data_IF_734965817878
#
_entry.id   IF_734965817878
#
_cell.length_a   1.000
_cell.length_b   1.000
_cell.length_c   1.000
_cell.angle_alpha   90.00
_cell.angle_beta   90.00
_cell.angle_gamma   90.00
#
_symmetry.space_group_name_H-M   'P 1'
#
loop_
_entity.id
_entity.type
_entity.pdbx_description
1 polymer ?
#
# COMPACT_ATOMS: atom_id res chain seq x y z
N UNK A 1 -14.42 -34.81 -15.45
CA UNK A 1 -14.12 -34.69 -13.91
C UNK A 1 -14.85 -35.62 -12.94
N UNK A 2 -14.89 -36.50 -12.32
CA UNK A 2 -16.08 -36.97 -11.25
C UNK A 2 -15.86 -35.72 -10.19
N UNK A 3 -17.73 -36.15 -9.98
CA UNK A 3 -18.24 -34.84 -9.06
C UNK A 3 -17.24 -34.95 -7.46
N UNK A 4 -16.66 -35.72 -6.71
CA UNK A 4 -15.57 -36.13 -5.77
C UNK A 4 -15.08 -35.08 -6.19
N UNK A 5 -14.19 -35.13 -7.11
CA UNK A 5 -12.69 -34.07 -7.31
C UNK A 5 -13.41 -32.77 -7.20
N UNK A 6 -14.34 -32.40 -8.15
CA UNK A 6 -15.06 -30.99 -7.95
C UNK A 6 -15.52 -30.88 -6.80
N UNK A 7 -15.82 -31.11 -5.92
CA UNK A 7 -15.96 -31.03 -4.31
C UNK A 7 -15.12 -30.55 -3.78
N UNK A 8 -13.86 -31.43 -3.87
CA UNK A 8 -12.90 -31.39 -3.24
C UNK A 8 -11.92 -30.11 -3.60
N UNK A 9 -11.88 -29.55 -4.69
CA UNK A 9 -11.62 -28.39 -5.54
C UNK A 9 -12.45 -26.98 -5.04
N UNK A 10 -13.75 -27.08 -4.90
CA UNK A 10 -14.68 -26.22 -4.66
C UNK A 10 -14.15 -25.77 -3.20
N UNK A 11 -14.11 -26.90 -2.39
CA UNK A 11 -14.17 -26.59 -0.67
C UNK A 11 -12.69 -26.53 -0.45
N UNK A 12 -11.51 -26.35 -1.29
CA UNK A 12 -10.37 -25.86 -0.90
C UNK A 12 -10.09 -24.56 -1.56
N UNK A 13 -10.71 -24.21 -2.63
CA UNK A 13 -11.16 -22.87 -3.18
C UNK A 13 -11.63 -21.65 -1.92
N UNK A 14 -12.67 -22.44 -1.46
CA UNK A 14 -13.31 -21.16 -0.40
C UNK A 14 -12.94 -21.45 0.69
N UNK A 15 -12.19 -22.68 1.49
CA UNK A 15 -10.93 -22.75 2.31
C UNK A 15 -10.21 -21.25 2.07
N UNK A 16 -9.79 -21.76 0.93
CA UNK A 16 -8.08 -20.25 1.12
C UNK A 16 -8.86 -19.07 0.70
N UNK A 17 -10.06 -18.81 -0.19
CA UNK A 17 -10.39 -17.81 0.06
C UNK A 17 -10.70 -16.91 1.32
N UNK A 18 -11.72 -17.46 2.30
CA UNK A 18 -11.99 -17.35 3.87
C UNK A 18 -10.61 -17.14 4.62
N UNK A 19 -9.70 -18.06 4.50
CA UNK A 19 -8.67 -17.63 5.37
C UNK A 19 -7.60 -16.15 4.65
N UNK A 20 -7.64 -16.25 3.39
CA UNK A 20 -6.78 -15.06 2.86
C UNK A 20 -7.83 -13.95 3.15
N UNK A 21 -9.46 -13.39 3.29
CA UNK A 21 -9.98 -12.95 3.66
C UNK A 21 -9.99 -12.35 5.06
N UNK A 22 -9.67 -13.24 5.87
CA UNK A 22 -9.47 -13.28 7.58
C UNK A 22 -7.70 -12.33 7.49
N UNK A 23 -6.93 -12.89 6.71
CA UNK A 23 -5.61 -12.29 6.61
C UNK A 23 -6.04 -10.87 6.21
N UNK A 24 -6.70 -10.92 5.07
CA UNK A 24 -6.71 -9.33 4.85
C UNK A 24 -7.14 -8.40 5.80
N UNK A 25 -8.24 -8.81 6.48
CA UNK A 25 -8.54 -7.83 7.36
C UNK A 25 -8.25 -7.84 8.94
N UNK A 26 -6.97 -8.63 9.46
CA UNK A 26 -5.74 -8.74 10.15
C UNK A 26 -5.09 -7.52 9.71
N UNK A 27 -4.63 -8.09 8.51
CA UNK A 27 -3.74 -7.06 7.92
C UNK A 27 -4.02 -5.45 7.62
N UNK A 28 -5.08 -4.85 7.12
CA UNK A 28 -5.54 -3.74 7.06
C UNK A 28 -5.92 -2.86 8.82
N UNK A 29 -6.53 -4.19 9.97
CA UNK A 29 -6.10 -3.18 11.46
C UNK A 29 -4.91 -3.04 11.87
N UNK A 30 -4.39 -4.19 11.72
CA UNK A 30 -2.24 -3.89 12.11
C UNK A 30 -1.67 -2.51 11.09
N UNK A 31 -1.82 -2.71 9.83
CA UNK A 31 -1.33 -1.71 9.40
C UNK A 31 -1.79 -0.41 9.81
N UNK A 32 -3.38 0.03 10.31
CA UNK A 32 -4.05 1.16 10.27
C UNK A 32 -3.22 1.52 12.05
N UNK A 33 -3.17 0.60 12.51
CA UNK A 33 -2.43 0.78 14.34
C UNK A 33 -1.29 1.18 13.82
N UNK A 34 -0.50 0.21 13.15
CA UNK A 34 1.21 1.01 13.14
C UNK A 34 1.02 2.19 12.47
N UNK A 35 0.08 2.62 11.35
CA UNK A 35 0.14 4.14 10.87
C UNK A 35 -0.05 5.29 11.82
N UNK A 36 -0.96 4.98 12.81
CA UNK A 36 -1.24 5.78 14.45
C UNK A 36 -0.69 6.34 15.45
N UNK A 37 0.17 4.70 15.06
CA UNK A 37 1.69 4.92 16.53
C UNK A 37 2.80 5.80 15.76
N UNK A 38 3.02 6.09 14.26
CA UNK A 38 3.78 6.35 13.56
C UNK A 38 3.71 7.77 13.90
N UNK A 39 2.33 7.80 13.20
CA UNK A 39 1.80 9.51 13.47
C UNK A 39 2.15 10.46 14.78
N UNK A 40 1.40 9.57 15.78
CA UNK A 40 1.92 10.15 17.23
C UNK A 40 3.52 10.40 17.79
N UNK A 41 3.52 9.37 17.22
CA UNK A 41 5.86 9.34 17.13
C UNK A 41 6.51 10.62 16.73
N UNK A 42 6.15 10.86 15.47
CA UNK A 42 6.42 11.82 14.61
C UNK A 42 6.54 13.21 15.23
N UNK A 43 4.79 13.38 15.35
CA UNK A 43 4.53 14.41 16.53
C UNK A 43 4.85 15.09 17.56
N UNK A 44 5.25 13.91 18.41
CA UNK A 44 5.80 14.16 19.89
C UNK A 44 7.66 14.44 19.50
N UNK A 45 8.02 13.57 18.53
CA UNK A 45 9.48 13.81 18.29
C UNK A 45 9.93 15.38 17.95
N UNK A 46 9.48 15.98 16.95
CA UNK A 46 9.05 17.19 16.31
C UNK A 46 8.78 18.44 17.07
N UNK A 47 7.75 18.24 18.01
CA UNK A 47 7.05 18.85 19.29
C UNK A 47 7.87 19.27 20.54
N UNK A 48 9.13 18.12 20.77
CA UNK A 48 9.95 17.93 21.79
C UNK A 48 11.30 18.56 20.79
N UNK A 49 11.28 18.30 19.92
CA UNK A 49 12.81 19.40 19.22
C UNK A 49 12.48 20.98 18.81
N UNK A 50 11.22 21.22 17.98
CA UNK A 50 10.65 22.32 18.03
C UNK A 50 11.20 23.43 19.36
N UNK A 51 10.70 22.59 20.65
CA UNK A 51 10.75 23.14 21.88
C UNK A 51 12.53 23.48 22.77
N UNK A 52 13.13 22.15 22.08
CA UNK A 52 14.35 22.61 22.67
C UNK A 52 15.76 23.26 21.77
N UNK A 53 14.92 23.54 20.39
CA UNK A 53 15.10 24.98 19.43
C UNK A 53 14.86 25.96 19.78
N UNK A 54 15.56 26.48 20.75
CA UNK A 54 15.23 28.12 21.59
C UNK A 54 15.76 28.96 21.23
N UNK A 55 15.17 30.23 20.39
CA UNK A 55 15.76 32.02 20.99
C UNK A 55 16.69 31.95 19.48
N UNK A 56 18.23 31.47 19.57
CA UNK A 56 19.50 31.46 18.95
C UNK A 56 19.50 31.19 17.28
N UNK A 57 19.02 30.12 16.97
CA UNK A 57 18.56 29.68 15.79
C UNK A 57 17.56 29.97 14.91
N UNK A 58 16.54 30.26 15.60
CA UNK A 58 15.01 30.68 14.95
C UNK A 58 15.04 31.88 14.12
N UNK A 59 15.60 32.86 14.05
CA UNK A 59 15.70 34.15 13.02
C UNK A 59 15.04 33.91 11.50
N UNK A 60 15.42 32.39 11.36
CA UNK A 60 14.85 31.93 9.83
C UNK A 60 13.87 30.94 9.35
N UNK A 61 13.58 30.09 10.69
CA UNK A 61 12.48 29.64 10.38
C UNK A 61 11.48 29.39 11.69
N UNK A 62 10.33 30.18 11.86
CA UNK A 62 9.62 30.10 12.77
C UNK A 62 9.20 28.19 13.01
N UNK A 63 9.30 27.93 14.41
CA UNK A 63 9.12 26.33 15.20
C UNK A 63 7.84 26.43 14.46
N UNK A 64 6.38 27.43 14.46
CA UNK A 64 5.32 27.20 14.49
C UNK A 64 4.85 26.84 12.89
N UNK A 65 5.59 27.23 12.19
CA UNK A 65 5.67 26.85 10.33
C UNK A 65 6.08 25.42 10.18
N UNK A 66 6.99 25.05 10.79
CA UNK A 66 7.25 22.98 11.13
C UNK A 66 6.33 22.67 11.97
N UNK A 67 5.73 23.43 12.81
CA UNK A 67 4.50 22.26 13.52
C UNK A 67 3.34 22.17 12.18
N UNK A 68 3.11 23.74 11.69
CA UNK A 68 2.26 23.68 10.76
C UNK A 68 1.82 22.52 9.76
N UNK A 69 3.48 22.42 8.83
CA UNK A 69 3.62 21.74 8.04
C UNK A 69 3.64 20.65 8.14
N UNK A 70 4.13 19.88 9.36
CA UNK A 70 4.08 18.64 9.84
C UNK A 70 2.71 18.11 10.09
N UNK A 71 1.59 19.09 11.04
CA UNK A 71 0.17 18.52 10.67
C UNK A 71 -0.28 18.54 9.46
N UNK A 72 -0.04 19.37 8.57
CA UNK A 72 -0.71 19.08 6.96
C UNK A 72 -0.03 17.34 6.38
N UNK A 73 0.81 16.96 6.59
CA UNK A 73 1.60 15.62 6.28
C UNK A 73 1.46 14.74 7.14
N UNK A 74 1.01 14.87 8.39
CA UNK A 74 1.00 13.60 9.53
C UNK A 74 -0.14 12.51 8.85
N UNK A 75 -1.26 13.11 8.37
CA UNK A 75 -2.08 11.94 7.65
C UNK A 75 -1.73 11.68 6.42
N UNK A 76 -0.45 11.33 6.03
CA UNK A 76 0.19 10.74 4.71
C UNK A 76 0.72 9.60 5.09
N UNK A 77 1.38 9.49 6.72
CA UNK A 77 1.86 8.56 6.81
C UNK A 77 1.17 7.61 6.85
N UNK A 78 -0.13 7.56 7.40
CA UNK A 78 -1.18 6.37 7.53
C UNK A 78 -1.14 6.09 5.96
N UNK A 79 -1.16 6.69 5.38
CA UNK A 79 -1.48 5.78 3.89
C UNK A 79 0.03 5.31 3.53
N UNK A 80 1.08 5.89 3.48
CA UNK A 80 2.36 5.32 3.47
C UNK A 80 2.63 3.96 4.41
N UNK A 81 2.01 3.65 5.31
CA UNK A 81 2.03 2.62 6.45
C UNK A 81 1.52 1.29 5.42
N UNK A 82 -0.01 1.83 5.00
CA UNK A 82 -0.87 0.96 4.56
C UNK A 82 -0.22 0.69 2.95
N UNK A 83 0.39 1.55 1.98
CA UNK A 83 0.83 1.29 0.73
C UNK A 83 2.12 0.72 0.56
N UNK A 84 3.06 0.91 1.35
CA UNK A 84 4.49 0.49 1.01
C UNK A 84 4.92 -0.92 0.51
N UNK A 85 4.27 -1.72 1.23
CA UNK A 85 4.28 -2.67 0.80
C UNK A 85 3.98 -3.42 -0.65
N UNK A 86 3.35 -2.87 -1.26
CA UNK A 86 2.67 -2.77 -2.98
C UNK A 86 3.79 -2.58 -3.72
N UNK A 87 4.75 -1.44 -3.31
CA UNK A 87 5.91 -1.17 -4.45
C UNK A 87 6.84 -2.44 -4.23
N UNK A 88 7.14 -3.59 -3.55
CA UNK A 88 7.79 -4.57 -4.01
C UNK A 88 6.47 -5.47 -4.02
N UNK A 89 6.12 -5.83 -3.43
CA UNK A 89 4.47 -7.08 -3.89
C UNK A 89 4.24 -6.62 -5.23
N UNK A 90 3.91 -5.86 -5.75
CA UNK A 90 3.06 -5.46 -6.77
C UNK A 90 4.48 -5.89 -8.13
N UNK A 91 5.65 -5.87 -8.57
CA UNK A 91 6.41 -6.33 -9.45
C UNK A 91 6.29 -7.86 -8.97
N UNK A 92 6.50 -8.72 -7.74
CA UNK A 92 6.45 -9.74 -7.83
C UNK A 92 5.44 -10.66 -8.25
N UNK A 93 4.25 -9.63 -8.12
CA UNK A 93 2.66 -10.58 -8.01
C UNK A 93 2.63 -10.55 -9.82
N UNK A 94 3.21 -9.08 -10.24
CA UNK A 94 2.84 -9.29 -11.67
C UNK A 94 3.69 -10.26 -12.69
N UNK A 95 5.13 -10.27 -11.94
CA UNK A 95 6.31 -11.73 -12.66
C UNK A 95 5.23 -12.89 -13.18
N UNK A 96 4.77 -13.08 -11.57
CA UNK A 96 4.20 -14.45 -11.08
C UNK A 96 3.09 -14.58 -11.85
N UNK A 97 1.97 -13.98 -12.22
CA UNK A 97 0.77 -13.76 -13.19
C UNK A 97 1.24 -14.00 -14.54
N UNK A 98 2.17 -12.95 -15.12
CA UNK A 98 2.89 -12.91 -16.46
C UNK A 98 3.43 -14.61 -17.00
N UNK A 99 3.87 -15.24 -15.59
CA UNK A 99 4.84 -16.53 -15.99
C UNK A 99 3.60 -17.53 -16.26
N UNK A 100 2.31 -17.86 -15.29
CA UNK A 100 1.31 -18.47 -15.32
C UNK A 100 0.31 -18.07 -16.37
N UNK A 101 0.50 -16.99 -16.89
CA UNK A 101 -0.37 -16.54 -18.38
C UNK A 101 0.61 -17.02 -18.99
N UNK A 102 1.78 -16.90 -19.36
CA UNK A 102 2.68 -17.56 -20.40
C UNK A 102 2.04 -19.19 -21.12
N UNK A 103 2.40 -19.77 -19.83
CA UNK A 103 2.89 -20.87 -19.75
C UNK A 103 1.23 -21.95 -20.42
N UNK A 104 0.12 -21.30 -19.57
CA UNK A 104 -1.51 -21.28 -20.12
C UNK A 104 -1.73 -20.56 -21.78
N UNK A 105 -1.35 -19.88 -21.71
CA UNK A 105 -1.80 -18.77 -23.03
C UNK A 105 -1.06 -18.48 -24.30
N UNK A 106 0.69 -18.07 -23.96
CA UNK A 106 1.43 -18.13 -24.67
C UNK A 106 1.28 -16.73 -25.24
N UNK A 107 1.34 -16.46 -26.47
CA UNK A 107 1.13 -15.32 -27.19
C UNK A 107 0.22 -14.14 -26.91
N UNK A 108 -0.67 -14.88 -27.00
CA UNK A 108 -2.26 -14.36 -26.30
C UNK A 108 -1.94 -13.53 -25.02
N UNK A 109 -1.74 -14.37 -24.25
CA UNK A 109 -1.62 -13.95 -22.33
C UNK A 109 -0.75 -12.89 -22.86
N UNK A 110 0.58 -12.41 -23.16
CA UNK A 110 1.36 -11.89 -23.00
C UNK A 110 1.05 -10.72 -23.92
N UNK A 111 -0.14 -9.88 -24.91
CA UNK A 111 -0.90 -8.90 -25.36
C UNK A 111 -2.35 -8.61 -24.60
N UNK A 112 -2.23 -9.49 -23.77
CA UNK A 112 -3.22 -9.00 -22.98
C UNK A 112 -2.68 -8.06 -21.54
N UNK A 113 -1.64 -8.80 -20.96
CA UNK A 113 -1.06 -8.12 -19.98
C UNK A 113 -0.11 -6.96 -20.03
N UNK A 114 0.16 -6.82 -21.67
CA UNK A 114 0.52 -5.68 -21.97
C UNK A 114 -0.23 -4.24 -22.27
N UNK A 115 -1.60 -4.66 -22.53
CA UNK A 115 -3.07 -3.43 -22.10
C UNK A 115 -2.98 -3.30 -21.24
N UNK A 116 -2.72 -4.31 -19.95
CA UNK A 116 -3.37 -3.17 -18.78
C UNK A 116 -1.85 -3.26 -18.05
N UNK A 117 -0.79 -2.91 -18.39
CA UNK A 117 0.21 -2.06 -18.10
C UNK A 117 -0.02 -0.26 -18.97
N UNK A 118 -0.52 -0.48 -20.09
CA UNK A 118 -0.67 0.50 -20.72
C UNK A 118 -1.68 1.20 -19.81
N UNK A 119 -2.63 0.68 -19.32
CA UNK A 119 -3.42 1.89 -18.76
C UNK A 119 -3.37 1.72 -17.38
N UNK A 120 -2.60 1.30 -16.79
CA UNK A 120 -1.47 1.55 -15.24
C UNK A 120 -1.45 3.22 -15.37
N UNK A 121 -0.38 4.12 -15.86
CA UNK A 121 0.03 5.22 -16.10
C UNK A 121 -1.25 6.12 -16.36
N UNK A 122 -1.98 6.22 -17.26
CA UNK A 122 -3.61 6.14 -17.68
C UNK A 122 -4.17 6.85 -16.30
N UNK A 123 -4.56 5.86 -15.48
CA UNK A 123 -4.84 5.64 -14.27
C UNK A 123 -4.13 6.96 -13.18
N UNK A 124 -2.69 6.70 -13.08
CA UNK A 124 -1.46 7.35 -12.12
C UNK A 124 -1.76 9.23 -12.98
N UNK A 125 -2.34 9.83 -14.28
CA UNK A 125 -2.05 10.62 -15.11
C UNK A 125 -3.58 11.70 -14.28
N UNK A 126 -4.75 10.78 -14.37
CA UNK A 126 -5.67 11.01 -14.16
C UNK A 126 -6.26 11.51 -12.56
N UNK A 127 -5.17 11.44 -11.41
CA UNK A 127 -5.60 11.24 -10.61
C UNK A 127 -4.87 12.32 -9.67
N UNK A 128 -4.42 13.27 -10.61
CA UNK A 128 -4.41 15.18 -10.13
C UNK A 128 -5.38 15.98 -9.97
N UNK A 129 -6.63 15.56 -10.84
CA UNK A 129 -7.41 16.33 -11.22
C UNK A 129 -9.04 16.46 -10.30
N UNK A 130 -8.92 15.98 -8.97
CA UNK A 130 -10.10 16.23 -7.85
C UNK A 130 -9.09 16.13 -6.92
#
# INVERSE_FOLDING_TARGET
>A
MPKEEAYLYAGGIVIITGFSSLYYSHYLLKTAHLGMKMRIACCSLIYRKALRLSHAALGKTNAGHVVNMLSNDVSRFDLICMFVHYLWAAPVITITITYFLWISAGWPGIIGISVVFLFVPIQGGGTQTT
#
